data_IF_445816800453
#
_entry.id   IF_445816800453
#
_cell.length_a   1.000
_cell.length_b   1.000
_cell.length_c   1.000
_cell.angle_alpha   90.00
_cell.angle_beta   90.00
_cell.angle_gamma   90.00
#
_symmetry.space_group_name_H-M   'P 1'
#
loop_
_entity.id
_entity.type
_entity.pdbx_description
1 polymer ?
#
# COMPACT_ATOMS: atom_id res chain seq x y z
N UNK A 1 -13.03 0.05 -6.42
CA UNK A 1 -11.50 -1.36 -6.93
C UNK A 1 -11.73 -1.82 -8.19
N UNK A 2 -10.49 -1.96 -8.91
CA UNK A 2 -10.97 -2.71 -10.07
C UNK A 2 -10.85 -4.08 -10.25
N UNK A 3 -10.95 -5.21 -10.80
CA UNK A 3 -11.54 -6.86 -10.36
C UNK A 3 -9.90 -7.34 -10.55
N UNK A 4 -9.34 -6.50 -11.50
CA UNK A 4 -7.86 -6.95 -11.12
C UNK A 4 -6.92 -6.97 -10.26
N UNK A 5 -7.14 -6.03 -9.27
CA UNK A 5 -6.56 -5.63 -7.89
C UNK A 5 -7.08 -6.73 -6.69
N UNK A 6 -8.25 -6.35 -6.97
CA UNK A 6 -9.10 -7.78 -6.11
C UNK A 6 -8.18 -9.14 -6.21
N UNK A 7 -8.57 -9.89 -7.31
CA UNK A 7 -7.72 -10.81 -7.52
C UNK A 7 -6.68 -11.19 -7.31
N UNK A 8 -5.44 -10.20 -7.27
CA UNK A 8 -4.03 -9.67 -6.73
C UNK A 8 -4.23 -10.26 -5.00
N UNK A 9 -5.17 -9.13 -4.78
CA UNK A 9 -5.22 -9.21 -3.24
C UNK A 9 -5.51 -10.77 -2.76
N UNK A 10 -6.20 -11.13 -3.24
CA UNK A 10 -6.69 -12.34 -2.81
C UNK A 10 -5.41 -13.26 -2.91
N UNK A 11 -4.81 -13.41 -4.32
CA UNK A 11 -3.73 -14.47 -4.38
C UNK A 11 -2.51 -14.06 -3.40
N UNK A 12 -2.57 -12.61 -2.70
CA UNK A 12 -1.56 -12.14 -2.25
C UNK A 12 -1.75 -13.17 -0.68
N UNK A 13 -2.89 -12.90 -0.34
CA UNK A 13 -3.62 -13.01 1.08
C UNK A 13 -3.20 -14.89 1.14
N UNK A 14 -3.43 -15.27 -0.24
CA UNK A 14 -3.48 -16.76 0.09
C UNK A 14 -1.72 -17.28 0.27
N UNK A 15 -0.80 -16.91 -0.65
CA UNK A 15 0.42 -17.35 -0.67
C UNK A 15 1.11 -16.66 0.28
N UNK A 16 0.88 -15.10 1.19
CA UNK A 16 1.27 -15.01 2.14
C UNK A 16 0.62 -15.20 3.51
N UNK A 17 -0.48 -15.48 3.83
CA UNK A 17 -1.25 -16.19 5.07
C UNK A 17 -0.91 -14.91 6.35
N UNK A 18 -0.70 -15.48 7.21
CA UNK A 18 -0.37 -15.01 8.04
C UNK A 18 0.93 -13.42 8.14
N UNK A 19 1.78 -13.53 7.45
CA UNK A 19 2.99 -12.24 6.91
C UNK A 19 2.22 -11.85 6.28
N UNK A 20 0.54 -11.55 5.56
CA UNK A 20 0.19 -10.61 4.67
C UNK A 20 0.04 -9.75 5.87
N UNK A 21 1.26 -8.37 5.61
CA UNK A 21 0.86 -7.10 5.98
C UNK A 21 -0.68 -5.96 5.91
N UNK A 22 -1.12 -6.29 7.32
CA UNK A 22 -2.04 -5.45 7.41
C UNK A 22 -1.50 -4.09 8.40
N UNK A 23 -1.71 -2.79 8.16
CA UNK A 23 -1.53 -1.57 8.38
C UNK A 23 -2.67 -0.71 9.11
N UNK A 24 -2.64 -0.59 10.65
CA UNK A 24 -3.71 0.21 10.77
C UNK A 24 -3.22 1.12 12.24
N UNK A 25 -3.60 2.38 11.64
CA UNK A 25 -3.53 3.53 12.48
C UNK A 25 -4.17 3.99 13.46
N UNK A 26 -3.65 4.04 14.12
CA UNK A 26 -4.30 4.29 15.78
C UNK A 26 -4.59 5.72 15.76
N UNK A 27 -3.67 6.41 15.64
CA UNK A 27 -3.37 8.04 15.78
C UNK A 27 -2.57 8.73 15.13
N UNK A 28 -2.73 10.11 14.79
CA UNK A 28 -2.06 10.91 13.97
C UNK A 28 -1.90 12.21 14.87
N UNK A 29 -0.77 13.18 14.47
CA UNK A 29 -0.56 14.54 14.75
C UNK A 29 -0.09 15.08 13.60
N UNK A 30 -0.97 16.14 13.22
CA UNK A 30 -0.74 17.62 12.06
C UNK A 30 0.01 18.91 11.92
N UNK A 31 0.94 19.08 11.98
CA UNK A 31 1.01 20.80 11.92
C UNK A 31 1.27 21.19 10.98
N UNK A 32 0.38 21.75 10.09
CA UNK A 32 0.11 22.62 9.13
C UNK A 32 0.49 23.91 9.22
N UNK A 33 1.59 24.33 8.06
CA UNK A 33 1.62 25.78 7.92
C UNK A 33 1.10 26.32 6.72
N UNK A 34 0.17 27.07 6.72
CA UNK A 34 -0.19 27.85 5.76
C UNK A 34 0.48 28.68 5.13
N UNK A 35 1.14 29.41 5.67
CA UNK A 35 1.87 30.46 5.17
C UNK A 35 2.85 29.98 4.26
N UNK A 36 3.68 28.84 4.58
CA UNK A 36 4.63 27.85 4.12
C UNK A 36 4.34 26.60 3.08
N UNK A 37 2.96 26.69 3.23
CA UNK A 37 2.52 25.56 2.18
C UNK A 37 2.80 24.07 2.96
N UNK A 38 3.54 24.01 3.90
CA UNK A 38 4.45 22.63 4.16
C UNK A 38 3.19 21.99 5.59
N UNK A 39 3.48 20.96 5.56
CA UNK A 39 2.64 19.66 6.66
C UNK A 39 3.79 18.89 7.02
N UNK A 40 4.35 18.85 8.55
CA UNK A 40 4.33 17.88 9.41
C UNK A 40 3.49 17.00 9.78
N UNK A 41 3.39 15.59 9.40
CA UNK A 41 2.67 14.91 10.43
C UNK A 41 3.52 13.91 10.92
N UNK A 42 2.85 13.37 12.09
CA UNK A 42 3.36 12.01 13.17
C UNK A 42 2.35 11.18 13.25
N UNK A 43 2.43 9.96 12.72
CA UNK A 43 1.08 9.06 12.89
C UNK A 43 2.38 7.45 13.87
N UNK A 44 1.25 7.21 14.50
CA UNK A 44 1.48 5.74 15.30
C UNK A 44 0.40 4.94 14.93
N UNK A 45 1.46 3.53 14.06
CA UNK A 45 0.64 2.51 13.38
C UNK A 45 1.04 1.41 13.87
N UNK A 46 0.30 0.19 13.71
CA UNK A 46 0.25 -1.06 13.89
C UNK A 46 0.59 -2.03 12.79
N UNK A 47 1.44 -3.37 13.01
CA UNK A 47 1.16 -4.57 11.72
C UNK A 47 -0.17 -5.36 12.35
N UNK A 48 -0.26 -6.38 11.55
CA UNK A 48 -1.37 -7.73 11.72
C UNK A 48 -0.96 -8.35 13.19
N UNK A 49 0.84 -8.46 13.77
CA UNK A 49 0.99 -8.89 14.55
C UNK A 49 0.82 -7.71 15.85
N UNK A 50 0.26 -6.27 16.01
CA UNK A 50 0.07 -5.79 16.98
C UNK A 50 1.57 -5.17 17.39
N UNK A 51 2.48 -5.28 16.63
CA UNK A 51 3.71 -4.83 16.65
C UNK A 51 3.97 -2.88 16.74
N UNK A 52 3.51 -1.82 17.36
CA UNK A 52 3.68 -0.40 17.07
C UNK A 52 4.76 -0.02 16.43
N UNK A 53 4.72 1.16 15.17
CA UNK A 53 5.66 2.01 15.05
C UNK A 53 5.13 3.18 14.97
N UNK A 54 6.54 4.20 14.58
CA UNK A 54 5.97 5.76 14.42
C UNK A 54 6.67 6.18 13.07
N UNK A 55 5.94 6.63 12.26
CA UNK A 55 5.60 7.36 10.83
C UNK A 55 5.75 8.79 11.18
N UNK A 56 7.24 9.46 10.37
CA UNK A 56 7.10 10.76 10.35
C UNK A 56 7.25 10.97 9.21
N UNK A 57 6.63 12.23 8.66
CA UNK A 57 7.08 13.00 7.42
C UNK A 57 6.48 13.90 6.91
N UNK A 58 6.97 14.91 6.01
CA UNK A 58 7.25 16.13 5.56
C UNK A 58 6.48 16.19 4.34
N UNK A 59 5.35 16.78 3.69
CA UNK A 59 4.75 17.49 2.44
C UNK A 59 4.45 18.62 2.33
N UNK A 60 3.44 18.34 1.51
CA UNK A 60 2.34 20.07 1.10
C UNK A 60 1.15 19.65 1.71
N UNK A 61 1.21 18.58 2.53
CA UNK A 61 -0.34 18.07 2.53
C UNK A 61 -0.63 16.74 3.34
N UNK A 62 -1.89 16.48 3.91
CA UNK A 62 -2.22 15.17 4.75
C UNK A 62 -1.08 13.24 3.87
N UNK A 63 -1.40 13.79 3.21
CA UNK A 63 -1.25 12.61 1.94
C UNK A 63 0.05 12.50 1.40
N UNK A 64 0.14 13.74 1.04
CA UNK A 64 1.86 13.38 0.72
C UNK A 64 2.98 13.12 1.55
N UNK A 65 2.87 14.21 3.30
CA UNK A 65 3.48 13.99 4.07
C UNK A 65 3.21 12.20 5.02
N UNK A 66 2.07 11.87 4.71
CA UNK A 66 1.95 11.03 5.35
C UNK A 66 3.08 9.58 4.08
N UNK A 67 2.34 9.61 2.83
CA UNK A 67 3.48 8.64 2.26
C UNK A 67 5.01 8.83 2.22
N UNK A 68 5.58 10.47 2.08
CA UNK A 68 6.80 10.84 2.76
C UNK A 68 7.57 10.11 3.73
N UNK A 69 6.52 9.91 5.03
CA UNK A 69 6.77 9.44 5.86
C UNK A 69 6.36 8.24 6.02
N UNK A 70 6.06 7.08 5.13
CA UNK A 70 6.04 5.52 4.98
C UNK A 70 6.87 5.45 4.40
N UNK A 71 7.17 6.03 2.95
CA UNK A 71 8.33 5.94 2.25
C UNK A 71 10.03 5.90 3.02
N UNK A 72 9.79 6.76 4.19
CA UNK A 72 11.39 7.09 4.30
C UNK A 72 11.16 5.87 5.65
N UNK A 73 10.18 5.25 6.69
CA UNK A 73 10.00 4.29 7.18
C UNK A 73 10.31 2.71 6.68
N UNK A 74 9.98 2.75 5.33
CA UNK A 74 9.73 1.50 5.21
C UNK A 74 10.79 1.17 3.51
N UNK A 75 10.97 1.99 2.89
CA UNK A 75 11.30 1.41 1.34
C UNK A 75 13.12 1.48 1.41
N UNK A 76 13.45 1.32 2.54
CA UNK A 76 14.70 0.71 2.73
C UNK A 76 14.71 -1.07 2.74
N UNK A 77 13.37 -1.26 3.33
CA UNK A 77 12.89 -2.87 3.72
C UNK A 77 12.33 -3.44 2.23
N UNK A 78 11.52 -2.66 1.70
CA UNK A 78 10.70 -2.42 0.76
C UNK A 78 10.64 -1.48 -0.87
N UNK A 79 11.62 -1.83 -1.34
CA UNK A 79 12.22 -0.77 -2.56
C UNK A 79 10.87 -0.35 -3.49
N UNK A 80 9.83 -1.44 -3.56
CA UNK A 80 8.59 -1.10 -4.27
C UNK A 80 8.23 0.15 -4.09
N UNK A 81 8.24 0.73 -3.07
CA UNK A 81 7.52 1.99 -2.25
C UNK A 81 8.37 3.02 -3.03
N UNK A 82 9.90 3.30 -2.88
CA UNK A 82 10.56 3.81 -4.17
C UNK A 82 10.22 4.27 -5.61
N UNK A 83 9.42 3.71 -6.03
CA UNK A 83 9.16 3.69 -7.90
C UNK A 83 7.95 3.88 -7.59
N UNK A 84 7.01 4.42 -6.43
CA UNK A 84 5.51 4.98 -6.73
C UNK A 84 5.22 5.89 -6.84
N UNK A 85 4.11 6.71 -7.42
CA UNK A 85 3.68 8.10 -7.56
C UNK A 85 2.45 8.14 -7.83
N UNK A 86 1.71 9.34 -7.02
CA UNK A 86 0.36 9.59 -7.60
C UNK A 86 -0.37 9.64 -8.45
N UNK A 87 -1.15 9.23 -9.24
CA UNK A 87 -1.75 9.81 -10.08
C UNK A 87 -2.99 10.45 -10.10
N UNK A 88 -3.76 10.23 -8.91
CA UNK A 88 -5.15 10.68 -9.16
C UNK A 88 -5.29 10.93 -7.25
N UNK A 89 -5.82 12.12 -6.82
CA UNK A 89 -6.11 12.07 -5.69
C UNK A 89 -7.66 12.97 -5.82
N UNK A 90 -8.99 12.28 -5.15
CA UNK A 90 -10.08 12.45 -5.47
C UNK A 90 -11.01 12.49 -3.46
N UNK A 91 -11.13 13.14 -3.59
CA UNK A 91 -12.21 13.06 -2.18
C UNK A 91 -13.80 13.72 -2.68
N UNK A 92 -14.96 12.75 -2.03
CA UNK A 92 -16.02 12.67 -2.11
C UNK A 92 -16.92 12.89 -1.02
N UNK A 93 -17.69 14.00 -1.04
CA UNK A 93 -18.37 14.33 0.54
C UNK A 93 -19.97 13.19 0.57
N UNK A 94 -20.13 12.68 1.47
CA UNK A 94 -21.59 11.99 1.48
C UNK A 94 -22.17 12.38 2.34
N UNK A 95 -23.05 13.38 1.77
CA UNK A 95 -24.16 14.42 1.97
C UNK A 95 -25.41 13.83 2.15
N UNK A 96 -25.71 12.78 3.93
CA UNK A 96 -27.47 12.41 3.36
C UNK A 96 -28.33 13.72 3.64
N UNK A 97 -29.93 13.26 3.30
CA UNK A 97 -30.39 14.46 3.07
C UNK A 97 -31.36 14.21 3.97
N UNK A 98 -31.32 13.87 4.74
CA UNK A 98 -31.93 13.28 6.35
C UNK A 98 -32.03 14.56 7.01
N UNK A 99 -33.08 15.05 7.24
CA UNK A 99 -32.99 16.38 7.94
C UNK A 99 -32.88 16.45 9.22
N UNK A 100 -32.57 15.50 9.92
CA UNK A 100 -32.65 14.74 11.55
C UNK A 100 -31.10 16.31 12.40
N UNK A 101 -31.57 17.30 12.17
CA UNK A 101 -30.77 18.33 13.39
C UNK A 101 -29.52 17.48 13.50
N UNK A 102 -29.31 16.40 14.17
CA UNK A 102 -28.23 15.48 15.13
C UNK A 102 -27.03 14.91 13.70
N UNK A 103 -27.56 14.97 12.45
CA UNK A 103 -27.26 14.36 11.29
C UNK A 103 -26.53 14.95 10.37
N UNK A 104 -26.85 16.16 10.41
CA UNK A 104 -26.56 16.89 9.20
C UNK A 104 -25.25 17.58 8.77
N UNK A 105 -24.74 17.46 9.71
CA UNK A 105 -23.28 17.53 10.09
C UNK A 105 -21.79 16.90 10.08
N UNK A 106 -22.43 15.38 10.15
CA UNK A 106 -21.40 14.32 10.12
C UNK A 106 -21.68 13.35 8.80
N UNK A 107 -21.37 14.11 8.14
CA UNK A 107 -21.22 13.58 6.45
C UNK A 107 -19.79 12.67 6.96
N UNK A 108 -20.31 11.88 5.51
CA UNK A 108 -18.94 10.74 5.17
C UNK A 108 -18.16 11.01 4.33
N UNK A 109 -16.97 10.73 4.17
CA UNK A 109 -16.20 11.25 2.93
C UNK A 109 -15.55 10.15 2.48
N UNK A 110 -16.21 9.89 0.94
CA UNK A 110 -14.54 8.65 0.43
C UNK A 110 -13.45 9.80 -0.21
N UNK A 111 -12.14 9.18 -0.10
CA UNK A 111 -10.89 9.19 -0.18
C UNK A 111 -10.75 8.33 -1.37
N UNK A 112 -10.19 8.98 -2.94
CA UNK A 112 -10.02 7.71 -3.51
C UNK A 112 -8.35 8.31 -4.14
N UNK A 113 -7.19 7.39 -3.86
CA UNK A 113 -6.38 7.55 -4.28
C UNK A 113 -5.75 6.86 -5.20
N UNK A 114 -5.19 7.06 -6.28
CA UNK A 114 -4.62 6.75 -7.36
C UNK A 114 -2.82 6.52 -7.16
N UNK A 115 -2.41 5.40 -7.44
CA UNK A 115 -0.71 5.18 -7.53
C UNK A 115 -0.25 4.90 -9.11
N UNK A 116 0.21 5.13 -9.81
CA UNK A 116 1.05 4.68 -10.75
C UNK A 116 2.70 4.05 -10.07
N UNK A 117 2.75 2.86 -10.94
CA UNK A 117 4.13 2.08 -10.82
C UNK A 117 5.14 2.59 -11.72
N UNK A 118 6.38 2.19 -11.94
CA UNK A 118 7.13 2.31 -13.06
C UNK A 118 7.02 2.22 -14.23
N UNK A 119 5.76 0.89 -14.34
CA UNK A 119 5.66 0.29 -15.91
C UNK A 119 4.64 0.97 -16.18
N UNK A 120 3.85 2.03 -15.44
CA UNK A 120 2.83 2.91 -15.75
C UNK A 120 1.55 2.69 -15.89
N UNK A 121 1.73 1.17 -14.86
CA UNK A 121 0.38 0.89 -14.81
C UNK A 121 -0.06 1.57 -12.82
N UNK A 122 -1.40 1.72 -13.55
CA UNK A 122 -2.48 2.35 -12.31
C UNK A 122 -3.36 1.79 -11.40
N UNK A 123 -3.20 1.80 -9.87
CA UNK A 123 -3.92 0.98 -8.62
C UNK A 123 -4.78 2.19 -8.08
N UNK A 124 -6.04 2.03 -7.88
CA UNK A 124 -7.10 3.13 -7.32
C UNK A 124 -7.42 2.19 -5.88
N UNK A 125 -6.77 2.67 -4.49
CA UNK A 125 -7.22 2.92 -3.50
C UNK A 125 -8.57 3.80 -3.24
N UNK A 126 -9.37 2.69 -2.47
CA UNK A 126 -10.97 3.85 -1.95
C UNK A 126 -10.71 3.65 -0.41
N UNK A 127 -11.32 4.46 0.26
CA UNK A 127 -11.36 4.69 1.76
C UNK A 127 -12.59 5.11 1.95
N UNK A 128 -13.49 4.94 2.81
CA UNK A 128 -15.08 5.25 3.47
C UNK A 128 -14.62 6.06 4.78
N UNK A 129 -14.81 7.05 5.36
CA UNK A 129 -14.58 7.39 7.22
C UNK A 129 -15.53 8.94 7.10
N UNK A 130 -15.39 8.67 8.49
CA UNK A 130 -16.59 9.39 8.83
C UNK A 130 -15.43 11.18 8.77
N UNK A 131 -14.25 11.22 8.08
CA UNK A 131 -13.13 12.35 8.44
C UNK A 131 -12.65 12.33 6.95
N UNK A 132 -12.32 13.90 6.52
CA UNK A 132 -11.83 13.97 4.77
C UNK A 132 -10.18 13.14 4.91
N UNK A 133 -9.34 13.72 6.73
CA UNK A 133 -8.25 13.37 6.45
C UNK A 133 -8.33 11.67 6.99
N UNK A 134 -8.97 11.33 7.82
CA UNK A 134 -9.44 9.87 7.93
C UNK A 134 -8.95 9.26 6.57
N UNK A 135 -10.21 9.43 5.73
CA UNK A 135 -10.84 8.49 4.58
C UNK A 135 -9.34 8.71 3.94
N UNK A 136 -8.48 9.35 3.13
CA UNK A 136 -7.42 10.05 3.11
C UNK A 136 -6.00 9.33 3.53
N UNK A 137 -6.03 8.59 4.66
CA UNK A 137 -4.65 8.46 5.87
C UNK A 137 -5.17 6.89 5.66
N UNK A 138 -6.53 6.67 5.40
CA UNK A 138 -6.63 4.95 5.02
C UNK A 138 -6.35 4.62 3.87
N UNK A 139 -7.04 5.70 2.22
CA UNK A 139 -6.54 5.07 1.28
C UNK A 139 -4.98 4.71 0.63
N UNK A 140 -4.44 5.65 1.65
CA UNK A 140 -3.14 5.91 1.21
C UNK A 140 -1.86 4.93 2.00
N UNK A 141 -2.60 4.40 3.40
CA UNK A 141 -2.70 3.18 4.12
C UNK A 141 -2.31 1.53 2.89
N UNK A 142 -3.65 1.80 2.09
CA UNK A 142 -4.07 0.21 1.17
C UNK A 142 -3.41 0.13 0.56
N UNK A 143 -3.07 1.74 -0.09
CA UNK A 143 -2.01 2.27 -1.20
C UNK A 143 -0.78 1.17 -0.83
N UNK A 144 0.46 1.57 -0.07
CA UNK A 144 1.44 1.50 0.55
C UNK A 144 1.51 -0.43 1.02
N UNK A 145 0.15 -0.60 1.66
CA UNK A 145 -0.23 -2.19 1.90
C UNK A 145 -0.03 -3.12 0.65
N UNK A 146 -0.66 -2.64 -0.43
CA UNK A 146 -0.78 -3.29 -1.54
C UNK A 146 0.55 -3.45 -2.17
N UNK A 147 1.38 -2.26 -2.31
CA UNK A 147 3.25 -2.60 -3.08
C UNK A 147 3.75 -3.69 -1.68
N UNK A 148 4.14 -3.29 -0.47
CA UNK A 148 4.61 -3.72 0.15
C UNK A 148 4.35 -5.69 0.24
N UNK A 149 3.26 -6.11 0.36
CA UNK A 149 2.52 -7.27 0.29
C UNK A 149 2.78 -7.77 -1.38
N UNK A 150 2.96 -7.01 -2.52
CA UNK A 150 3.08 -7.63 -3.78
C UNK A 150 4.72 -7.87 -3.68
N UNK A 151 5.15 -7.08 -3.37
CA UNK A 151 6.93 -6.98 -3.22
C UNK A 151 7.38 -8.61 -2.42
N UNK A 152 6.87 -9.03 -1.22
CA UNK A 152 6.61 -10.13 -0.25
C UNK A 152 6.23 -11.06 -1.04
N UNK A 153 5.17 -11.18 -1.46
CA UNK A 153 4.79 -12.14 -2.38
C UNK A 153 5.20 -12.75 -3.45
N UNK A 154 6.27 -11.63 -4.18
CA UNK A 154 6.72 -12.22 -5.31
C UNK A 154 8.42 -13.04 -4.56
N UNK A 155 9.08 -12.10 -3.52
CA UNK A 155 9.99 -13.21 -2.62
C UNK A 155 9.80 -14.49 -2.28
N UNK A 156 8.21 -14.53 -1.12
CA UNK A 156 7.75 -15.67 -1.18
C UNK A 156 7.94 -16.77 -2.69
N UNK A 157 7.49 -16.27 -3.65
CA UNK A 157 6.82 -17.26 -4.53
C UNK A 157 8.19 -17.52 -5.36
N UNK A 158 9.23 -16.61 -5.42
CA UNK A 158 10.85 -17.35 -5.90
C UNK A 158 11.43 -18.03 -4.92
N UNK A 159 11.28 -17.66 -2.81
CA UNK A 159 11.69 -18.97 -2.54
C UNK A 159 11.15 -20.39 -2.51
N UNK A 160 10.09 -20.53 -2.90
CA UNK A 160 9.58 -21.58 -3.39
C UNK A 160 9.66 -22.06 -4.53
N UNK A 161 9.76 -21.59 -5.66
CA UNK A 161 10.53 -21.98 -6.89
C UNK A 161 11.61 -22.58 -6.76
N UNK A 162 12.53 -22.00 -6.08
CA UNK A 162 14.02 -22.36 -6.21
C UNK A 162 13.81 -23.39 -5.22
N UNK A 163 13.36 -24.06 -3.94
CA UNK A 163 13.01 -25.33 -3.48
C UNK A 163 12.40 -26.05 -4.34
N UNK A 164 11.28 -25.94 -5.36
CA UNK A 164 11.10 -27.04 -6.39
C UNK A 164 11.92 -27.22 -7.30
N UNK A 165 12.50 -26.21 -7.80
CA UNK A 165 13.98 -26.42 -8.38
C UNK A 165 15.00 -27.35 -8.12
N UNK A 166 15.04 -27.29 -6.88
CA UNK A 166 16.09 -28.34 -6.08
C UNK A 166 15.60 -29.70 -5.96
N UNK A 167 14.29 -29.73 -5.84
CA UNK A 167 13.71 -31.21 -5.87
C UNK A 167 13.50 -31.80 -6.88
N UNK A 168 13.51 -31.35 -8.19
CA UNK A 168 12.96 -31.56 -9.27
C UNK A 168 11.51 -31.79 -10.06
N UNK A 169 10.82 -30.95 -9.15
CA UNK A 169 9.35 -31.04 -9.41
C UNK A 169 8.96 -30.07 -10.37
N UNK A 170 9.18 -30.66 -11.51
CA UNK A 170 8.44 -29.74 -12.73
C UNK A 170 7.19 -29.22 -12.34
N UNK A 171 6.82 -30.14 -12.35
CA UNK A 171 4.81 -29.22 -12.30
C UNK A 171 4.75 -28.72 -11.47
N UNK A 172 5.43 -28.48 -10.59
CA UNK A 172 5.16 -27.23 -9.45
C UNK A 172 5.67 -25.97 -9.78
N UNK A 173 6.88 -26.12 -10.27
CA UNK A 173 8.02 -25.05 -11.33
C UNK A 173 7.16 -24.58 -12.01
N UNK A 174 6.23 -25.10 -13.28
CA UNK A 174 5.44 -24.46 -14.05
C UNK A 174 4.77 -23.49 -13.50
N UNK A 175 4.04 -24.08 -12.59
CA UNK A 175 2.73 -23.94 -11.34
C UNK A 175 2.85 -22.16 -11.38
N UNK A 176 3.97 -22.20 -10.38
CA UNK A 176 4.86 -21.02 -9.84
C UNK A 176 5.54 -19.70 -10.75
N UNK A 177 5.80 -20.20 -11.72
CA UNK A 177 6.25 -19.42 -12.66
C UNK A 177 5.89 -18.66 -13.24
N UNK A 178 4.04 -19.41 -13.87
CA UNK A 178 2.76 -18.49 -14.25
C UNK A 178 2.44 -17.71 -12.82
N UNK A 179 2.45 -17.59 -11.66
CA UNK A 179 2.37 -17.22 -10.41
C UNK A 179 2.82 -15.77 -10.46
N UNK A 180 4.46 -16.35 -10.62
CA UNK A 180 5.55 -15.08 -10.61
C UNK A 180 5.37 -14.22 -11.53
N UNK A 181 5.18 -14.56 -12.61
CA UNK A 181 4.86 -13.65 -13.79
C UNK A 181 3.72 -13.30 -13.56
N UNK A 182 2.82 -13.27 -13.57
CA UNK A 182 1.38 -12.24 -13.05
C UNK A 182 1.42 -11.15 -11.53
N UNK A 183 2.32 -11.50 -10.78
CA UNK A 183 2.80 -10.83 -9.56
C UNK A 183 3.39 -10.07 -10.18
N UNK A 184 4.82 -9.97 -11.13
CA UNK A 184 5.78 -8.84 -11.96
C UNK A 184 5.07 -8.44 -12.79
N UNK A 185 3.77 -8.79 -13.72
CA UNK A 185 2.78 -7.47 -14.27
C UNK A 185 2.36 -6.87 -14.14
N UNK A 186 1.50 -6.94 -12.63
CA UNK A 186 1.53 -6.17 -11.81
C UNK A 186 1.94 -5.03 -11.13
N UNK A 187 3.55 -5.11 -10.98
CA UNK A 187 4.07 -4.68 -10.04
C UNK A 187 5.72 -4.39 -10.52
N UNK A 188 6.44 -3.56 -10.66
CA UNK A 188 7.58 -2.95 -11.32
C UNK A 188 8.77 -3.26 -10.24
N UNK A 189 9.50 -4.62 -10.49
CA UNK A 189 10.46 -4.70 -9.39
C UNK A 189 11.94 -4.92 -9.83
N UNK A 190 12.33 -4.05 -10.98
CA UNK A 190 13.65 -3.72 -11.09
C UNK A 190 14.92 -4.31 -9.93
N UNK A 191 14.38 -3.42 -8.88
CA UNK A 191 15.50 -3.32 -7.84
C UNK A 191 15.46 -4.37 -7.19
N UNK A 192 14.57 -5.05 -6.98
CA UNK A 192 14.04 -6.34 -6.21
C UNK A 192 14.80 -7.19 -6.63
N UNK A 193 14.44 -7.74 -7.85
CA UNK A 193 15.18 -8.29 -8.71
C UNK A 193 16.52 -8.56 -8.63
N UNK A 194 17.27 -7.45 -8.55
CA UNK A 194 18.29 -6.86 -8.61
C UNK A 194 19.05 -7.50 -6.99
N UNK A 195 18.48 -6.93 -6.05
CA UNK A 195 18.65 -7.18 -4.76
C UNK A 195 19.01 -8.69 -4.41
N UNK A 196 17.97 -9.92 -5.23
CA UNK A 196 17.43 -11.05 -5.19
C UNK A 196 18.83 -11.70 -5.61
N UNK A 197 19.31 -11.35 -7.14
CA UNK A 197 20.23 -11.78 -7.46
C UNK A 197 21.59 -11.35 -7.54
N UNK A 198 21.31 -10.37 -6.19
CA UNK A 198 23.22 -9.95 -5.61
C UNK A 198 23.20 -10.83 -4.14
N UNK A 199 21.96 -11.18 -3.60
CA UNK A 199 22.06 -12.30 -2.73
C UNK A 199 22.37 -14.17 -2.76
N UNK A 200 22.67 -13.88 -4.29
CA UNK A 200 22.73 -15.19 -5.14
C UNK A 200 24.43 -15.47 -5.33
N UNK A 201 24.77 -14.22 -5.19
CA UNK A 201 26.37 -14.16 -5.67
C UNK A 201 27.15 -14.74 -4.62
#
# INVERSE_FOLDING_TARGET
MYEKQTKMISLMKEILQDDYLHLTVHQYTLNENLDQGSVDIHCRLSNQKDESFEVEGVGVGVIDALFDGLKKRMADDYPSLKSIRFSEFSIEGLVSRDDSPDTATKAAAVAKVGILNSEGNDFHFEAKAPSVSRAGIEATIMGAEYFVNSECTYVRLHEILEHYRSEGRTDLVEKYTDLMTRVVQNTSYSEVVERIREQIR
#
